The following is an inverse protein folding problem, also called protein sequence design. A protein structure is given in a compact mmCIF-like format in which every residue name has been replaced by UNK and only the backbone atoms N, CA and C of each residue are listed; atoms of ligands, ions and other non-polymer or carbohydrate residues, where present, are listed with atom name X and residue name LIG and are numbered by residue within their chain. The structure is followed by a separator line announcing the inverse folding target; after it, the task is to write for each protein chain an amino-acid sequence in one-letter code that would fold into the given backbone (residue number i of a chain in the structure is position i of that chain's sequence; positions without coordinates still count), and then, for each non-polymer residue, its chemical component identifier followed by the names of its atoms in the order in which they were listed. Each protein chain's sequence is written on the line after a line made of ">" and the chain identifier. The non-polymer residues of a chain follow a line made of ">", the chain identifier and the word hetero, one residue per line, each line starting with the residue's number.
data_IF_046180689214
#
_entry.id   IF_046180689214
#
_cell.length_a   1.000
_cell.length_b   1.000
_cell.length_c   1.000
_cell.angle_alpha   90.00
_cell.angle_beta   90.00
_cell.angle_gamma   90.00
#
_symmetry.space_group_name_H-M   'P 1'
#
loop_
_entity.id
_entity.type
_entity.pdbx_description
1 polymer ?
#
# COMPACT_ATOMS: atom_id res chain seq x y z
N UNK A 1 -21.15 3.42 -4.78
CA UNK A 1 -20.18 2.36 -4.18
C UNK A 1 -19.35 2.11 -3.02
N UNK A 2 -18.54 3.26 -3.24
CA UNK A 2 -17.80 3.79 -1.67
C UNK A 2 -18.34 3.04 -0.92
N UNK A 3 -19.44 3.95 -0.25
CA UNK A 3 -20.22 3.68 0.97
C UNK A 3 -20.68 2.22 1.39
N UNK A 4 -20.73 1.33 0.50
CA UNK A 4 -21.26 0.19 0.31
C UNK A 4 -20.11 -0.87 0.66
N UNK A 5 -18.88 -0.64 0.08
CA UNK A 5 -17.74 -1.11 0.50
C UNK A 5 -17.56 -0.78 2.27
N UNK A 6 -17.38 0.20 2.90
CA UNK A 6 -17.78 0.95 3.86
C UNK A 6 -18.69 -0.03 4.96
N UNK A 7 -19.47 0.10 4.64
CA UNK A 7 -20.67 -0.31 4.96
C UNK A 7 -20.49 -1.97 5.25
N UNK A 8 -19.88 -2.31 4.74
CA UNK A 8 -19.91 -3.90 4.24
C UNK A 8 -18.54 -4.43 5.12
N UNK A 9 -17.58 -3.17 5.50
CA UNK A 9 -15.66 -3.49 6.00
C UNK A 9 -16.46 -3.12 7.55
N UNK A 10 -17.48 -2.18 8.08
CA UNK A 10 -18.20 -2.42 9.42
C UNK A 10 -18.87 -3.96 9.71
N UNK A 11 -20.12 -4.17 8.88
CA UNK A 11 -20.60 -5.63 9.11
C UNK A 11 -19.66 -6.30 9.15
N UNK A 12 -17.90 -6.63 8.65
CA UNK A 12 -17.55 -7.36 8.52
C UNK A 12 -17.04 -7.73 10.03
N UNK A 13 -16.30 -6.64 10.22
CA UNK A 13 -15.89 -6.55 11.99
C UNK A 13 -16.53 -7.11 12.69
N UNK A 14 -17.62 -7.40 12.68
CA UNK A 14 -18.86 -7.96 14.08
C UNK A 14 -18.40 -9.50 13.53
N UNK A 15 -18.01 -10.39 12.26
CA UNK A 15 -17.91 -11.64 12.34
C UNK A 15 -16.33 -12.58 13.08
N UNK A 16 -17.23 -13.57 13.07
CA UNK A 16 -16.23 -14.48 13.97
C UNK A 16 -14.75 -14.37 12.97
N UNK A 17 -14.84 -14.31 11.76
CA UNK A 17 -13.32 -14.29 10.60
C UNK A 17 -13.19 -12.50 10.91
N UNK A 18 -13.22 -11.64 11.05
CA UNK A 18 -13.25 -10.53 11.16
C UNK A 18 -11.71 -10.36 11.01
N UNK A 19 -10.90 -10.87 11.90
CA UNK A 19 -9.70 -11.37 11.82
C UNK A 19 -9.36 -11.17 10.24
N UNK A 20 -9.63 -12.58 9.58
CA UNK A 20 -8.85 -12.57 8.34
C UNK A 20 -9.09 -11.75 7.27
N UNK A 21 -10.74 -10.75 7.29
CA UNK A 21 -10.97 -9.93 6.47
C UNK A 21 -9.95 -8.77 6.88
N UNK A 22 -9.98 -8.43 7.95
CA UNK A 22 -9.00 -7.34 7.83
C UNK A 22 -7.42 -7.66 7.61
N UNK A 23 -7.21 -8.34 7.54
CA UNK A 23 -5.86 -8.83 7.12
C UNK A 23 -5.69 -8.83 5.22
N UNK A 24 -7.26 -9.50 4.95
CA UNK A 24 -7.07 -9.27 3.34
C UNK A 24 -7.23 -7.82 3.07
N UNK A 25 -8.12 -6.86 3.71
CA UNK A 25 -8.45 -5.41 3.35
C UNK A 25 -6.87 -4.76 3.67
N UNK A 26 -6.44 -5.01 4.64
CA UNK A 26 -5.03 -4.50 4.74
C UNK A 26 -3.98 -5.09 3.69
N UNK A 27 -3.68 -5.58 3.16
CA UNK A 27 -2.88 -6.58 1.93
C UNK A 27 -3.60 -5.47 0.42
N UNK A 28 -4.87 -5.46 0.14
CA UNK A 28 -5.40 -4.86 -0.74
C UNK A 28 -5.21 -3.50 -0.97
N UNK A 29 -5.79 -3.25 0.42
CA UNK A 29 -5.57 -1.22 0.22
C UNK A 29 -4.15 -1.19 -0.21
N UNK A 30 -3.08 -2.13 0.18
CA UNK A 30 -1.31 -1.55 0.59
C UNK A 30 -1.11 -1.73 -1.22
N UNK A 31 -2.30 -3.12 -1.95
CA UNK A 31 -1.64 -2.60 -3.22
C UNK A 31 -2.88 -1.99 -4.50
N UNK A 32 -4.06 -2.00 -3.56
CA UNK A 32 -4.99 -1.76 -5.26
C UNK A 32 -6.37 -0.92 -4.43
N UNK A 33 -6.76 -1.33 -3.09
CA UNK A 33 -7.82 -0.99 -2.43
C UNK A 33 -8.40 0.31 -2.29
N UNK A 34 -9.61 0.81 -2.02
CA UNK A 34 -9.63 2.45 -2.12
C UNK A 34 -9.83 2.56 -0.10
N UNK A 35 -10.32 1.58 0.42
CA UNK A 35 -10.67 1.60 1.85
C UNK A 35 -9.80 1.38 2.52
N UNK A 36 -9.37 1.66 3.31
CA UNK A 36 -7.92 1.50 4.88
C UNK A 36 -8.77 0.70 5.76
N UNK A 37 -8.05 -0.04 6.30
CA UNK A 37 -7.92 -1.38 6.79
C UNK A 37 -8.18 -0.84 8.78
N UNK A 38 -8.08 0.87 8.61
CA UNK A 38 -8.49 1.54 9.89
C UNK A 38 -10.10 1.14 10.20
N UNK A 39 -10.76 1.10 9.46
CA UNK A 39 -11.93 1.25 8.90
C UNK A 39 -12.70 -0.06 10.44
N UNK A 40 -11.85 -1.27 9.88
CA UNK A 40 -12.08 -2.51 10.73
C UNK A 40 -11.00 -2.24 11.92
N UNK A 41 -10.03 -2.10 11.78
CA UNK A 41 -8.95 -2.38 13.13
C UNK A 41 -8.96 -1.54 14.22
N UNK A 42 -9.82 0.28 13.83
CA UNK A 42 -10.30 0.64 15.29
C UNK A 42 -11.59 0.09 15.93
N UNK A 43 -12.85 -0.01 15.39
CA UNK A 43 -13.90 -0.47 16.07
C UNK A 43 -13.54 -1.70 16.90
N UNK A 44 -12.70 -3.11 16.22
CA UNK A 44 -12.27 -4.76 16.41
C UNK A 44 -11.08 -4.20 17.33
N UNK A 45 -10.41 -3.40 17.53
CA UNK A 45 -9.60 -3.17 18.86
C UNK A 45 -10.13 -2.72 20.08
N UNK A 46 -11.21 -1.39 19.89
CA UNK A 46 -12.15 -0.91 20.47
C UNK A 46 -12.93 -2.06 21.49
N UNK A 47 -13.79 -2.94 20.91
CA UNK A 47 -14.64 -4.04 21.17
C UNK A 47 -13.76 -4.97 22.25
N UNK A 48 -12.26 -5.39 21.55
CA UNK A 48 -11.55 -6.37 22.52
C UNK A 48 -10.15 -5.50 22.90
N UNK A 49 -10.33 -4.96 23.38
CA UNK A 49 -8.89 -4.55 23.76
C UNK A 49 -7.69 -5.08 24.14
N UNK A 50 -8.21 -6.38 24.85
CA UNK A 50 -6.83 -7.54 24.97
C UNK A 50 -6.49 -8.25 24.36
N UNK A 51 -7.40 -7.89 23.04
CA UNK A 51 -6.53 -8.39 20.93
C UNK A 51 -6.11 -7.43 20.53
N UNK A 52 -6.12 -6.00 21.05
CA UNK A 52 -5.41 -5.01 19.59
C UNK A 52 -4.32 -5.06 19.48
N UNK A 53 -2.80 -5.85 20.04
CA UNK A 53 -1.82 -6.32 19.51
C UNK A 53 -1.41 -6.99 18.21
N UNK A 54 -2.76 -8.10 18.43
CA UNK A 54 -2.81 -8.94 17.79
C UNK A 54 -3.20 -8.71 16.53
N UNK A 55 -4.51 -7.54 16.76
CA UNK A 55 -5.02 -7.23 15.37
C UNK A 55 -4.25 -5.89 14.52
N UNK A 56 -3.55 -5.27 15.23
CA UNK A 56 -1.87 -4.47 14.85
C UNK A 56 -1.20 -5.54 13.84
N UNK A 57 -0.50 -6.35 14.68
CA UNK A 57 0.21 -7.20 14.60
C UNK A 57 -0.06 -7.91 13.14
N UNK A 58 -1.48 -8.43 13.04
CA UNK A 58 -1.96 -9.10 11.66
C UNK A 58 -1.88 -8.06 10.33
N UNK A 59 -2.42 -7.29 11.13
CA UNK A 59 -2.76 -5.77 9.71
C UNK A 59 -1.31 -5.20 9.54
N UNK A 60 -0.56 -4.95 10.34
CA UNK A 60 1.05 -4.70 9.90
C UNK A 60 1.56 -6.19 9.10
N UNK A 61 1.79 -7.40 9.17
CA UNK A 61 2.16 -8.22 8.75
C UNK A 61 1.33 -8.24 7.27
N UNK A 62 0.47 -7.87 7.14
CA UNK A 62 -0.59 -8.40 5.76
C UNK A 62 0.06 -6.80 4.27
N UNK A 63 -0.12 -5.65 5.88
CA UNK A 63 -0.02 -4.61 4.82
C UNK A 63 1.94 -4.32 3.89
N UNK A 64 2.66 -4.82 5.16
CA UNK A 64 3.89 -5.44 4.93
C UNK A 64 3.63 -6.44 3.45
N UNK A 65 2.85 -7.45 3.35
CA UNK A 65 2.89 -8.01 2.13
C UNK A 65 2.26 -7.54 0.95
N UNK A 66 1.43 -6.44 1.04
CA UNK A 66 0.87 -5.93 0.35
C UNK A 66 1.51 -4.99 -0.48
N UNK A 67 2.26 -4.20 0.34
CA UNK A 67 3.66 -2.96 -0.14
C UNK A 67 4.84 -4.19 -0.93
N UNK A 68 5.03 -5.08 -0.40
CA UNK A 68 6.12 -6.10 -1.27
C UNK A 68 5.51 -6.65 -2.71
N UNK A 69 4.11 -6.85 -2.62
CA UNK A 69 3.65 -6.73 -3.93
C UNK A 69 3.40 -5.84 -4.67
N UNK A 70 3.11 -4.16 -4.02
CA UNK A 70 3.24 -3.09 -4.72
C UNK A 70 4.16 -2.57 -5.65
N UNK A 71 5.51 -3.16 -4.89
CA UNK A 71 6.81 -2.83 -5.26
C UNK A 71 6.88 -3.84 -6.23
N UNK A 72 6.48 -5.16 -6.51
CA UNK A 72 6.85 -6.30 -7.17
C UNK A 72 6.13 -5.77 -8.23
N UNK A 73 4.86 -5.40 -8.77
CA UNK A 73 4.14 -4.69 -9.65
C UNK A 73 5.15 -3.50 -10.32
N UNK A 74 5.41 -2.78 -9.50
CA UNK A 74 6.07 -1.62 -9.83
C UNK A 74 7.15 -1.94 -10.60
N UNK A 75 8.34 -3.27 -10.27
CA UNK A 75 9.04 -3.20 -10.88
C UNK A 75 8.60 -4.37 -11.98
N UNK A 76 8.55 -5.04 -12.12
CA UNK A 76 7.49 -5.70 -13.13
C UNK A 76 6.85 -4.68 -14.53
N UNK A 77 5.98 -3.58 -13.98
CA UNK A 77 5.13 -2.59 -14.79
C UNK A 77 6.80 -2.10 -15.70
N UNK A 78 8.24 -1.52 -14.94
CA UNK A 78 8.79 -0.84 -15.68
C UNK A 78 9.93 -1.86 -16.65
N UNK A 79 9.90 -3.24 -16.13
CA UNK A 79 10.65 -4.18 -17.03
C UNK A 79 9.68 -4.70 -18.41
N UNK A 80 8.33 -4.41 -17.99
CA UNK A 80 7.26 -4.93 -19.17
C UNK A 80 7.14 -3.49 -20.09
N UNK A 81 5.70 -2.71 -20.11
CA UNK A 81 5.18 -2.14 -21.00
C UNK A 81 5.29 -0.81 -20.26
N UNK A 82 5.81 -0.45 -19.45
CA UNK A 82 6.85 0.95 -18.81
C UNK A 82 7.70 0.90 -20.03
N UNK A 83 9.13 0.38 -19.93
CA UNK A 83 10.17 1.04 -20.89
C UNK A 83 9.71 1.01 -22.42
N UNK A 84 8.40 0.57 -23.01
CA UNK A 84 7.90 0.87 -24.34
C UNK A 84 6.97 1.78 -23.99
N UNK A 85 6.24 1.97 -23.19
CA UNK A 85 5.42 3.32 -22.52
C UNK A 85 6.44 4.60 -23.30
N UNK A 86 7.72 4.37 -22.06
CA UNK A 86 8.57 5.60 -21.89
C UNK A 86 9.00 5.92 -22.97
N UNK A 87 9.50 4.95 -23.77
CA UNK A 87 10.12 5.31 -24.99
C UNK A 87 8.88 5.81 -26.35
N UNK A 88 8.06 5.40 -25.85
CA UNK A 88 6.71 5.80 -26.91
C UNK A 88 6.29 7.08 -27.13
N UNK A 89 6.42 7.89 -25.88
CA UNK A 89 6.09 9.05 -25.32
C UNK A 89 7.27 10.26 -24.95
N UNK A 90 8.57 9.96 -25.30
CA UNK A 90 9.74 10.13 -25.25
C UNK A 90 9.82 10.73 -24.03
N UNK A 91 9.36 9.81 -23.07
CA UNK A 91 9.75 10.33 -21.50
C UNK A 91 11.09 10.02 -20.67
N UNK A 92 11.80 9.00 -21.72
CA UNK A 92 13.06 8.92 -20.95
C UNK A 92 14.17 9.35 -20.06
N UNK A 93 14.06 10.51 -20.76
CA UNK A 93 15.14 11.25 -19.80
C UNK A 93 14.34 11.86 -18.38
N UNK A 94 13.08 11.96 -18.67
CA UNK A 94 12.04 12.36 -17.10
C UNK A 94 12.13 11.10 -16.39
N UNK A 95 12.14 10.06 -16.87
CA UNK A 95 12.20 8.91 -16.32
C UNK A 95 13.78 8.78 -15.54
N UNK A 96 14.71 9.34 -15.97
CA UNK A 96 16.14 8.49 -15.40
C UNK A 96 16.44 9.83 -14.42
N UNK A 97 16.00 11.24 -14.70
CA UNK A 97 15.99 12.24 -13.76
C UNK A 97 14.95 12.02 -12.36
N UNK A 98 13.86 10.92 -12.72
CA UNK A 98 13.04 10.76 -11.48
C UNK A 98 13.86 9.90 -11.08
N UNK A 99 14.31 8.55 -11.42
CA UNK A 99 15.22 7.66 -10.88
C UNK A 99 16.27 8.27 -10.08
N UNK A 100 17.18 9.22 -10.26
CA UNK A 100 17.98 9.95 -9.38
C UNK A 100 17.54 10.17 -8.63
N UNK A 101 16.55 11.48 -8.82
CA UNK A 101 16.32 11.86 -7.67
C UNK A 101 15.29 10.95 -6.69
N UNK A 102 14.69 9.89 -6.75
CA UNK A 102 14.59 8.87 -6.09
C UNK A 102 15.71 8.32 -5.43
N UNK A 103 16.53 7.83 -6.38
CA UNK A 103 17.89 7.17 -5.63
C UNK A 103 18.69 8.45 -4.14
N UNK A 104 18.45 9.97 -4.34
CA UNK A 104 19.35 10.25 -3.63
C UNK A 104 18.02 11.27 -2.03
N UNK A 105 16.65 10.75 -2.84
CA UNK A 105 15.72 11.15 -1.86
C UNK A 105 14.96 10.60 -1.31
N UNK A 106 15.21 8.88 -1.62
CA UNK A 106 13.85 8.08 -1.50
C UNK A 106 13.60 7.81 -0.24
N UNK A 107 14.82 7.73 0.44
CA UNK A 107 14.68 7.47 1.98
C UNK A 107 14.02 8.50 2.71
N UNK A 108 14.06 9.21 2.50
CA UNK A 108 13.22 10.96 3.20
C UNK A 108 11.79 10.86 2.52
N UNK A 109 11.53 10.08 1.40
CA UNK A 109 10.11 10.53 1.21
C UNK A 109 9.37 9.28 1.44
N UNK A 110 10.01 8.16 1.33
CA UNK A 110 9.55 6.83 2.28
C UNK A 110 8.77 7.14 3.88
N UNK A 111 10.09 7.94 4.46
CA UNK A 111 9.79 8.02 6.12
C UNK A 111 9.04 9.49 5.76
N UNK A 112 9.07 10.84 5.40
CA UNK A 112 8.02 12.08 5.60
C UNK A 112 6.89 11.61 5.08
N UNK A 113 6.78 10.42 3.95
CA UNK A 113 5.87 9.65 3.83
C UNK A 113 4.18 9.21 4.98
N UNK A 114 5.05 8.66 6.26
CA UNK A 114 4.56 8.30 7.33
C UNK A 114 3.78 9.23 7.79
N UNK A 115 4.08 11.18 7.62
CA UNK A 115 4.23 11.74 8.47
C UNK A 115 2.76 12.82 7.50
N UNK A 116 2.68 12.10 6.31
CA UNK A 116 1.49 12.88 5.23
C UNK A 116 0.84 12.18 4.79
N UNK A 117 -0.29 13.10 4.22
CA UNK A 117 -1.46 11.64 3.80
C UNK A 117 -1.02 11.21 2.31
N UNK A 118 0.19 11.00 1.78
CA UNK A 118 0.34 10.46 1.13
C UNK A 118 0.19 9.16 0.79
N UNK A 119 -0.66 8.39 -0.17
CA UNK A 119 -1.20 7.14 -0.48
C UNK A 119 -0.20 6.05 -0.05
N UNK A 120 -0.39 4.93 0.54
CA UNK A 120 0.77 4.28 0.74
C UNK A 120 1.30 3.26 -0.38
N UNK A 121 0.13 3.08 -1.07
CA UNK A 121 0.59 2.40 -2.62
C UNK A 121 1.36 2.90 -3.44
N UNK A 122 1.44 4.76 -3.55
CA UNK A 122 1.95 5.59 -4.28
C UNK A 122 3.41 5.36 -4.34
N UNK A 123 3.49 5.26 -3.17
CA UNK A 123 5.38 5.29 -2.73
C UNK A 123 5.41 3.96 -3.05
N UNK A 124 5.04 2.65 -2.58
CA UNK A 124 5.60 1.32 -3.21
C UNK A 124 5.64 1.63 -4.12
N UNK A 125 4.45 1.16 -5.22
CA UNK A 125 4.74 1.73 -6.76
C UNK A 125 5.62 1.90 -7.12
N UNK A 126 5.82 3.13 -6.67
CA UNK A 126 7.03 4.05 -7.49
C UNK A 126 8.04 3.82 -6.63
N UNK A 127 8.43 2.85 -5.68
CA UNK A 127 9.92 2.41 -5.46
C UNK A 127 9.73 1.20 -6.16
N UNK A 128 9.28 0.42 -6.57
CA UNK A 128 9.60 -0.68 -7.10
C UNK A 128 10.00 -0.30 -9.00
N UNK A 129 8.99 0.45 -9.36
CA UNK A 129 9.43 1.42 -10.70
C UNK A 129 10.75 1.76 -10.96
N UNK A 130 11.34 2.76 -9.80
CA UNK A 130 12.55 3.31 -9.50
C UNK A 130 13.68 1.76 -9.43
N UNK A 131 13.51 0.67 -8.88
CA UNK A 131 14.22 -0.14 -8.79
C UNK A 131 15.16 0.60 -7.41
N UNK A 132 14.33 1.24 -6.66
CA UNK A 132 14.96 1.72 -5.43
C UNK A 132 15.10 0.79 -4.32
N UNK A 133 17.03 0.63 -3.97
CA UNK A 133 16.95 -0.16 -2.82
C UNK A 133 17.48 0.72 -1.83
N UNK A 134 17.29 -0.54 -0.42
CA UNK A 134 18.02 1.04 0.80
C UNK A 134 19.71 0.59 0.88
#
# INVERSE_FOLDING_TARGET
>A
MLRRIYDWCIDAAHKPYALWIMGAVAFAESSFFPVPPDVMLIPMSLARPQRAWLYALVCTSTSVLGGILGYAIGALLYDSIGHWLIEFYGYGDKVEAFRAGYAEYGAWIILLKGLTPIPYKLVTITSGFANYDI
#
